data_IF_259991314995
#
_entry.id   IF_259991314995
#
_cell.length_a   1.000
_cell.length_b   1.000
_cell.length_c   1.000
_cell.angle_alpha   90.00
_cell.angle_beta   90.00
_cell.angle_gamma   90.00
#
_symmetry.space_group_name_H-M   'P 1'
#
loop_
_entity.id
_entity.type
_entity.pdbx_description
1 polymer ?
#
# COMPACT_ATOMS: atom_id res chain seq x y z
N UNK A 1 22.98 19.06 32.56
CA UNK A 1 21.72 18.17 31.90
C UNK A 1 21.36 16.95 32.48
N UNK A 2 20.32 16.62 32.97
CA UNK A 2 19.78 14.65 33.01
C UNK A 2 20.86 14.40 31.97
N UNK A 3 21.35 13.19 32.60
CA UNK A 3 21.62 12.00 31.36
C UNK A 3 20.93 11.11 31.12
N UNK A 4 21.03 10.26 30.32
CA UNK A 4 19.98 8.88 30.50
C UNK A 4 20.32 7.95 31.39
N UNK A 5 21.49 7.90 31.99
CA UNK A 5 21.89 7.29 32.93
C UNK A 5 21.36 7.76 34.11
N UNK A 6 21.41 8.99 34.64
CA UNK A 6 20.74 9.24 35.97
C UNK A 6 19.16 9.51 36.10
N UNK A 7 18.75 9.25 34.86
CA UNK A 7 16.91 9.03 34.96
C UNK A 7 16.49 8.15 34.84
N UNK A 8 17.33 6.76 34.24
CA UNK A 8 17.22 5.42 34.58
C UNK A 8 17.76 4.83 35.51
N UNK A 9 18.94 5.33 36.19
CA UNK A 9 19.71 4.47 37.92
C UNK A 9 18.76 4.73 38.72
N UNK A 10 17.50 5.46 38.94
CA UNK A 10 16.43 5.08 40.08
C UNK A 10 15.71 3.59 39.79
N UNK A 11 15.93 2.99 39.02
CA UNK A 11 15.23 1.49 38.78
C UNK A 11 15.76 0.81 39.26
N UNK A 12 17.03 0.85 39.49
CA UNK A 12 17.97 -0.25 39.65
C UNK A 12 19.69 -0.11 38.80
N UNK A 13 20.37 -1.24 39.36
CA UNK A 13 21.72 -0.81 38.70
C UNK A 13 21.91 -1.37 37.13
N UNK A 14 22.45 0.13 36.39
CA UNK A 14 22.54 -0.04 35.26
C UNK A 14 24.06 -1.08 35.28
N UNK A 15 23.48 -1.85 33.96
CA UNK A 15 25.32 -2.05 33.79
C UNK A 15 25.62 -1.05 32.65
N UNK A 16 25.13 -1.07 31.88
CA UNK A 16 25.15 -0.09 30.48
C UNK A 16 24.46 1.20 30.15
N UNK A 17 24.89 2.10 29.40
CA UNK A 17 23.84 2.91 28.32
C UNK A 17 24.78 2.77 27.55
N UNK A 18 23.84 3.26 26.12
CA UNK A 18 24.15 3.34 24.80
C UNK A 18 23.03 4.85 23.98
N UNK A 19 23.90 5.73 23.97
CA UNK A 19 23.07 6.75 23.27
C UNK A 19 22.89 6.44 21.92
N UNK A 20 22.12 6.36 20.94
CA UNK A 20 22.19 6.15 19.67
C UNK A 20 22.90 7.79 18.70
N UNK A 21 23.40 7.67 18.28
CA UNK A 21 23.95 8.88 17.64
C UNK A 21 24.27 8.32 16.20
N UNK A 22 24.47 9.99 14.88
CA UNK A 22 24.80 9.44 13.71
C UNK A 22 26.00 9.13 13.45
N UNK A 23 26.52 9.49 12.18
CA UNK A 23 27.73 9.49 12.06
C UNK A 23 28.23 11.06 11.91
N UNK A 24 27.34 12.05 12.15
CA UNK A 24 28.14 13.36 12.33
C UNK A 24 28.24 13.32 14.02
N UNK A 25 27.61 12.52 15.49
CA UNK A 25 28.20 12.63 16.12
C UNK A 25 26.58 13.30 16.55
N UNK A 26 25.34 13.61 15.87
CA UNK A 26 24.47 14.17 16.41
C UNK A 26 23.20 12.93 17.10
N UNK A 27 22.25 13.14 18.48
CA UNK A 27 21.78 11.70 18.94
C UNK A 27 20.75 11.83 17.67
N UNK A 28 20.30 10.57 17.85
CA UNK A 28 19.23 9.78 17.12
C UNK A 28 18.12 10.05 17.84
N UNK A 29 17.79 10.30 18.83
CA UNK A 29 16.34 10.47 19.89
C UNK A 29 16.37 8.94 20.46
N UNK A 30 17.15 8.10 20.61
CA UNK A 30 16.99 7.06 21.69
C UNK A 30 18.45 6.35 21.93
N UNK A 31 17.59 5.93 22.92
CA UNK A 31 19.45 5.09 23.25
C UNK A 31 18.96 3.53 23.89
N UNK A 32 20.05 2.72 24.69
CA UNK A 32 20.03 1.61 25.16
C UNK A 32 19.84 1.66 26.59
N UNK A 33 19.66 1.24 27.55
CA UNK A 33 19.97 0.51 29.01
C UNK A 33 19.78 -0.31 29.28
N UNK A 34 20.79 -1.18 30.05
CA UNK A 34 20.87 -2.82 30.19
C UNK A 34 21.28 -2.83 31.87
N UNK A 35 19.96 -3.12 32.54
CA UNK A 35 20.00 -3.22 33.90
C UNK A 35 20.93 -4.93 33.87
N UNK A 36 21.09 -4.95 35.72
CA UNK A 36 21.60 -6.22 36.20
C UNK A 36 20.49 -7.15 36.44
N UNK A 37 18.93 -6.85 36.65
CA UNK A 37 17.95 -7.77 36.75
C UNK A 37 17.04 -7.08 35.50
N UNK A 38 16.45 -7.91 35.47
CA UNK A 38 15.17 -8.04 34.75
C UNK A 38 13.85 -7.63 35.25
N UNK A 39 13.73 -7.84 36.22
CA UNK A 39 12.80 -7.31 36.95
C UNK A 39 12.95 -5.14 37.49
N UNK A 40 14.28 -4.59 37.30
CA UNK A 40 14.77 -3.47 37.14
C UNK A 40 14.40 -2.77 36.36
N UNK A 41 14.74 -3.02 34.54
CA UNK A 41 14.53 -2.51 33.52
C UNK A 41 12.50 -3.38 33.76
N UNK A 42 11.67 -4.21 33.44
CA UNK A 42 10.26 -4.15 33.97
C UNK A 42 9.65 -2.84 34.50
N UNK A 43 10.20 -2.47 35.87
CA UNK A 43 9.53 -1.20 36.57
C UNK A 43 9.78 0.29 35.81
N UNK A 44 11.53 -0.31 34.87
CA UNK A 44 11.68 1.18 34.47
C UNK A 44 10.58 1.19 33.35
N UNK A 45 10.13 0.23 32.35
CA UNK A 45 9.02 0.07 31.02
C UNK A 45 7.78 0.44 31.94
N UNK A 46 7.47 0.25 33.05
CA UNK A 46 6.19 1.00 33.61
C UNK A 46 6.27 2.17 33.59
N UNK A 47 7.41 2.55 34.56
CA UNK A 47 7.31 4.06 35.14
C UNK A 47 7.30 4.96 34.46
N UNK A 48 8.38 4.61 33.10
CA UNK A 48 8.65 5.55 32.21
C UNK A 48 8.26 5.79 30.84
N UNK A 49 7.60 4.51 30.77
CA UNK A 49 6.87 4.23 29.01
C UNK A 49 5.79 5.69 29.36
N UNK A 50 5.72 6.42 27.76
CA UNK A 50 4.71 7.51 27.92
C UNK A 50 4.90 8.62 28.85
N UNK A 51 5.61 8.88 29.73
CA UNK A 51 6.02 10.09 30.23
C UNK A 51 6.87 10.90 29.91
N UNK A 52 6.33 12.30 30.09
CA UNK A 52 7.11 13.64 29.02
C UNK A 52 8.09 14.08 30.15
N UNK A 53 9.44 14.76 28.96
CA UNK A 53 10.46 14.61 29.71
C UNK A 53 11.13 15.82 28.69
N UNK A 54 11.04 17.14 29.28
CA UNK A 54 11.20 18.16 28.54
C UNK A 54 10.93 18.55 27.15
N UNK A 55 9.18 18.30 27.66
CA UNK A 55 8.34 18.30 26.45
C UNK A 55 8.06 17.37 25.66
N UNK A 56 9.18 16.05 25.81
CA UNK A 56 8.78 14.98 24.80
C UNK A 56 8.57 13.65 25.72
N UNK A 57 7.63 13.14 24.98
CA UNK A 57 6.61 12.33 25.35
C UNK A 57 7.54 10.95 24.93
N UNK A 58 8.93 10.17 26.37
CA UNK A 58 9.47 9.09 25.86
C UNK A 58 8.29 7.92 25.57
N UNK A 59 9.60 7.20 24.97
CA UNK A 59 8.67 5.91 25.24
C UNK A 59 9.55 4.65 25.28
N UNK A 60 9.31 4.18 26.45
CA UNK A 60 10.32 2.77 27.12
C UNK A 60 9.72 1.63 27.29
N UNK A 61 10.51 0.39 26.17
CA UNK A 61 9.93 -0.80 26.21
C UNK A 61 11.47 -1.51 26.08
N UNK A 62 11.18 -3.12 26.45
CA UNK A 62 11.78 -4.10 26.19
C UNK A 62 13.19 -4.06 24.61
N UNK A 63 14.06 -3.83 25.04
CA UNK A 63 15.29 -3.76 23.50
C UNK A 63 14.96 -4.67 23.13
N UNK A 64 14.62 -4.33 22.05
CA UNK A 64 14.87 -5.43 21.00
C UNK A 64 15.62 -5.52 19.51
N UNK A 65 16.05 -6.75 19.18
CA UNK A 65 17.40 -6.73 18.23
C UNK A 65 16.63 -5.81 17.04
N UNK A 66 17.47 -5.17 16.24
CA UNK A 66 17.19 -4.69 15.13
C UNK A 66 16.70 -5.16 14.25
N UNK A 67 17.08 -6.40 13.72
CA UNK A 67 16.62 -7.20 12.76
C UNK A 67 15.19 -7.81 12.96
N UNK A 68 15.06 -8.52 14.42
CA UNK A 68 13.53 -8.80 14.88
C UNK A 68 12.81 -7.39 14.39
N UNK A 69 12.65 -6.31 15.16
CA UNK A 69 11.70 -4.76 15.05
C UNK A 69 11.87 -5.08 13.76
N UNK A 70 12.62 -4.64 12.89
CA UNK A 70 12.38 -4.68 11.10
C UNK A 70 11.34 -6.24 10.87
N UNK A 71 11.38 -7.33 11.14
CA UNK A 71 11.04 -7.85 10.61
C UNK A 71 9.51 -7.97 11.26
N UNK A 72 9.46 -7.67 12.13
CA UNK A 72 7.86 -7.64 13.19
C UNK A 72 7.00 -6.39 12.39
N UNK A 73 7.78 -5.17 12.04
CA UNK A 73 7.35 -4.04 11.23
C UNK A 73 7.05 -4.32 9.97
N UNK A 74 7.65 -5.11 9.56
CA UNK A 74 7.10 -5.43 7.97
C UNK A 74 6.23 -6.49 7.90
N UNK A 75 6.06 -7.44 8.91
CA UNK A 75 4.74 -8.51 9.13
C UNK A 75 3.89 -7.93 9.76
N UNK A 76 3.61 -7.05 10.18
CA UNK A 76 2.55 -5.94 10.77
C UNK A 76 1.98 -4.84 9.51
N UNK A 77 2.83 -4.49 8.84
CA UNK A 77 2.70 -3.44 7.76
C UNK A 77 1.87 -4.61 6.44
N UNK A 78 2.37 -5.75 6.48
CA UNK A 78 1.90 -6.57 5.25
C UNK A 78 0.44 -7.21 5.51
N UNK A 79 0.59 -7.40 6.81
CA UNK A 79 -0.74 -7.79 7.66
C UNK A 79 -1.77 -6.62 7.46
N UNK A 80 -1.51 -5.30 7.59
CA UNK A 80 -2.52 -4.32 7.62
C UNK A 80 -2.96 -4.33 6.22
N UNK A 81 -1.67 -4.06 5.10
CA UNK A 81 -1.92 -3.91 3.47
C UNK A 81 -3.10 -5.50 3.16
N UNK A 82 -3.02 -6.28 3.50
CA UNK A 82 -3.72 -7.57 3.17
C UNK A 82 -5.37 -7.40 3.98
N UNK A 83 -5.58 -6.95 5.29
CA UNK A 83 -6.74 -6.96 5.78
C UNK A 83 -7.34 -5.71 5.22
N UNK A 84 -6.41 -4.21 4.68
CA UNK A 84 -7.01 -3.30 3.87
C UNK A 84 -7.37 -4.01 2.31
N UNK A 85 -6.37 -5.18 2.00
CA UNK A 85 -6.93 -6.06 0.61
C UNK A 85 -8.41 -6.38 1.06
N UNK A 86 -8.68 -7.43 1.71
CA UNK A 86 -9.83 -8.37 1.95
C UNK A 86 -10.61 -7.37 2.33
N UNK A 87 -10.65 -6.32 2.80
CA UNK A 87 -12.09 -5.74 2.99
C UNK A 87 -12.83 -5.09 2.38
N UNK A 88 -12.33 -5.02 0.89
CA UNK A 88 -12.92 -4.82 -0.05
C UNK A 88 -12.99 -5.74 -1.44
N UNK A 89 -12.53 -6.85 -1.26
CA UNK A 89 -12.88 -7.98 -2.55
C UNK A 89 -14.02 -8.09 -2.91
N UNK A 90 -14.60 -7.95 -3.81
CA UNK A 90 -15.58 -8.80 -4.22
C UNK A 90 -16.78 -7.80 -3.95
N UNK A 91 -16.63 -6.30 -3.15
CA UNK A 91 -17.69 -5.32 -2.65
C UNK A 91 -17.84 -4.08 -2.62
N UNK A 92 -16.26 -3.92 -3.89
CA UNK A 92 -15.77 -2.54 -4.12
C UNK A 92 -16.20 -2.57 -6.13
N UNK A 93 -16.77 -1.46 -6.47
CA UNK A 93 -17.47 -1.07 -7.65
C UNK A 93 -16.80 -0.13 -8.27
N UNK A 94 -15.92 -0.03 -9.47
CA UNK A 94 -15.84 1.07 -10.08
C UNK A 94 -16.75 1.49 -11.48
N UNK A 95 -16.97 2.43 -11.30
CA UNK A 95 -18.06 3.07 -11.76
C UNK A 95 -17.36 4.15 -12.71
N UNK A 96 -17.74 4.11 -13.87
CA UNK A 96 -16.82 4.99 -15.12
C UNK A 96 -18.10 5.61 -16.25
N UNK A 97 -17.44 6.55 -16.72
CA UNK A 97 -18.30 7.39 -17.57
C UNK A 97 -19.68 8.56 -16.79
N UNK A 98 -19.29 8.22 -15.48
CA UNK A 98 -20.03 9.43 -14.88
C UNK A 98 -19.93 11.10 -15.40
N UNK A 99 -21.50 11.44 -15.52
CA UNK A 99 -21.64 12.54 -15.77
C UNK A 99 -21.22 13.86 -14.89
N UNK A 100 -20.55 14.92 -15.43
CA UNK A 100 -19.72 15.95 -14.05
C UNK A 100 -20.53 16.75 -12.89
N UNK A 101 -22.31 16.65 -13.62
CA UNK A 101 -23.26 16.72 -12.30
C UNK A 101 -23.17 15.78 -11.40
N UNK A 102 -22.59 14.43 -11.04
CA UNK A 102 -22.78 13.29 -10.45
C UNK A 102 -21.93 13.83 -9.50
N UNK A 103 -22.21 14.34 -7.86
CA UNK A 103 -21.64 14.07 -6.88
C UNK A 103 -21.59 12.44 -6.28
N UNK A 104 -20.93 12.74 -5.11
CA UNK A 104 -21.08 11.56 -4.15
C UNK A 104 -22.26 11.20 -3.45
N UNK A 105 -23.28 12.15 -3.35
CA UNK A 105 -24.53 12.31 -2.64
C UNK A 105 -25.45 11.39 -4.13
N UNK A 106 -25.26 11.65 -4.81
CA UNK A 106 -26.00 11.46 -6.35
C UNK A 106 -25.62 9.77 -6.86
N UNK A 107 -24.38 9.57 -6.75
CA UNK A 107 -23.97 8.02 -6.76
C UNK A 107 -24.25 7.24 -5.71
N UNK A 108 -24.66 7.58 -4.53
CA UNK A 108 -24.81 7.09 -3.04
C UNK A 108 -26.15 6.52 -3.47
N UNK A 109 -27.39 7.38 -3.70
CA UNK A 109 -28.96 7.89 -4.39
C UNK A 109 -28.69 6.42 -4.89
N UNK A 110 -28.26 7.03 -6.42
CA UNK A 110 -28.59 5.81 -7.49
C UNK A 110 -28.33 4.43 -7.32
N UNK A 111 -27.27 4.29 -6.35
CA UNK A 111 -26.73 2.80 -6.20
C UNK A 111 -27.62 2.14 -4.99
N UNK A 112 -27.98 2.88 -3.95
CA UNK A 112 -28.74 2.62 -2.59
C UNK A 112 -30.41 1.49 -2.89
N UNK A 113 -30.28 1.52 -4.18
CA UNK A 113 -31.26 0.50 -4.37
C UNK A 113 -31.41 -1.21 -4.19
N UNK A 114 -29.84 -1.10 -5.05
CA UNK A 114 -28.75 -2.19 -5.37
C UNK A 114 -28.43 -3.21 -4.09
N UNK A 115 -28.14 -2.64 -2.97
CA UNK A 115 -27.76 -2.82 -1.42
C UNK A 115 -27.40 -1.65 -0.22
N UNK A 116 -26.84 -2.49 0.74
CA UNK A 116 -26.11 -1.30 1.73
C UNK A 116 -24.77 -0.90 1.27
N UNK A 117 -25.01 0.25 0.38
CA UNK A 117 -23.65 1.49 0.54
C UNK A 117 -22.72 1.68 1.71
N UNK A 118 -21.58 0.64 2.09
CA UNK A 118 -20.33 1.16 2.89
C UNK A 118 -20.11 2.41 2.87
N UNK A 119 -19.54 2.70 1.35
CA UNK A 119 -18.62 3.78 1.31
C UNK A 119 -19.20 4.46 -0.57
N UNK A 120 -19.02 5.22 -0.99
CA UNK A 120 -19.67 5.81 -1.94
C UNK A 120 -18.47 7.26 -2.30
N UNK A 121 -17.48 7.70 -3.07
CA UNK A 121 -16.96 8.53 -3.61
C UNK A 121 -16.17 8.49 -4.94
N UNK A 122 -16.64 9.49 -5.71
CA UNK A 122 -16.35 10.44 -6.75
C UNK A 122 -15.15 10.96 -7.02
N UNK A 123 -14.02 10.67 -7.85
CA UNK A 123 -12.87 10.98 -8.40
C UNK A 123 -12.76 12.53 -8.54
N UNK A 124 -12.23 13.23 -7.66
CA UNK A 124 -11.82 14.70 -8.57
C UNK A 124 -10.45 15.15 -8.52
N UNK A 125 -10.38 15.48 -9.69
CA UNK A 125 -8.90 16.55 -9.72
C UNK A 125 -9.26 17.97 -9.70
N UNK A 126 -8.74 18.56 -8.96
CA UNK A 126 -8.35 20.14 -8.85
C UNK A 126 -9.98 20.51 -8.72
N UNK A 127 -10.77 20.02 -7.96
CA UNK A 127 -12.45 20.08 -7.64
C UNK A 127 -13.57 20.12 -9.03
N UNK A 128 -12.57 19.47 -10.08
CA UNK A 128 -13.61 18.77 -11.18
C UNK A 128 -13.65 17.32 -11.06
N UNK A 129 -14.92 16.62 -11.43
CA UNK A 129 -14.98 15.23 -11.83
C UNK A 129 -13.98 14.71 -12.56
N UNK A 130 -13.42 13.52 -12.52
CA UNK A 130 -12.17 12.78 -13.09
C UNK A 130 -13.69 12.19 -14.25
N UNK A 131 -14.84 11.95 -14.00
CA UNK A 131 -15.35 10.82 -14.78
C UNK A 131 -15.85 9.45 -14.28
N UNK A 132 -14.66 9.28 -13.14
CA UNK A 132 -15.19 7.92 -12.40
C UNK A 132 -15.36 8.00 -11.02
N UNK A 133 -15.95 7.42 -10.24
CA UNK A 133 -16.04 7.04 -8.99
C UNK A 133 -15.93 5.27 -8.06
N UNK A 134 -16.18 4.92 -7.13
CA UNK A 134 -16.50 3.90 -6.62
C UNK A 134 -17.63 3.96 -5.65
N UNK A 135 -18.13 2.74 -5.53
CA UNK A 135 -19.05 2.04 -4.73
C UNK A 135 -19.05 0.90 -3.76
N UNK A 136 -18.56 0.99 -2.78
CA UNK A 136 -18.53 -0.66 -1.86
C UNK A 136 -20.01 -0.65 -1.29
N UNK A 137 -20.23 -1.66 -1.03
CA UNK A 137 -21.35 -2.41 -0.61
C UNK A 137 -21.12 -3.16 0.01
N UNK A 138 -21.95 -3.94 1.30
CA UNK A 138 -21.59 -4.82 2.72
C UNK A 138 -21.71 -6.17 1.98
N UNK A 139 -22.27 -6.85 0.91
CA UNK A 139 -21.67 -8.25 0.50
C UNK A 139 -21.94 -7.84 -0.92
N UNK A 140 -20.59 -8.91 -1.44
CA UNK A 140 -20.68 -9.41 -3.00
C UNK A 140 -22.00 -9.74 -3.64
N UNK A 141 -22.69 -9.62 -2.83
CA UNK A 141 -23.84 -10.24 -3.65
C UNK A 141 -24.84 -9.15 -4.24
N UNK A 142 -25.09 -7.97 -3.03
CA UNK A 142 -25.39 -6.60 -3.68
C UNK A 142 -24.63 -6.18 -4.21
N UNK A 143 -22.75 -6.49 -4.82
CA UNK A 143 -22.22 -5.80 -5.89
C UNK A 143 -22.73 -6.47 -7.08
N UNK A 144 -22.54 -7.48 -7.42
CA UNK A 144 -23.23 -8.42 -8.25
C UNK A 144 -24.59 -8.11 -8.74
N UNK A 145 -25.48 -7.75 -7.84
CA UNK A 145 -26.69 -6.85 -8.96
C UNK A 145 -26.52 -5.42 -9.28
N UNK A 146 -26.31 -4.71 -8.34
CA UNK A 146 -25.82 -3.67 -8.61
C UNK A 146 -25.03 -3.57 -10.29
N UNK A 147 -23.77 -4.33 -10.40
CA UNK A 147 -23.23 -4.57 -12.34
C UNK A 147 -23.82 -5.04 -12.59
N UNK A 148 -24.87 -6.03 -12.60
CA UNK A 148 -26.15 -6.42 -13.60
C UNK A 148 -26.79 -5.51 -14.02
N UNK A 149 -27.06 -4.78 -13.28
CA UNK A 149 -28.49 -3.39 -13.38
C UNK A 149 -27.88 -2.01 -13.81
N UNK A 150 -26.92 -2.10 -13.65
CA UNK A 150 -26.54 -0.74 -13.44
C UNK A 150 -25.82 -0.48 -15.06
N UNK A 151 -24.96 -1.74 -15.68
CA UNK A 151 -23.82 -1.53 -15.97
C UNK A 151 -24.61 -1.32 -17.49
N UNK A 152 -24.15 0.17 -18.28
CA UNK A 152 -24.86 0.19 -19.61
C UNK A 152 -26.35 1.33 -18.77
N UNK A 153 -26.94 1.25 -18.08
CA UNK A 153 -27.59 2.36 -17.53
C UNK A 153 -27.26 3.65 -18.05
N UNK A 154 -27.94 4.30 -18.71
CA UNK A 154 -28.25 5.90 -18.55
C UNK A 154 -28.62 6.92 -17.20
N UNK A 155 -27.05 7.20 -16.58
CA UNK A 155 -27.49 8.18 -15.25
C UNK A 155 -27.13 9.39 -15.82
N UNK A 156 -28.31 10.26 -15.91
CA UNK A 156 -28.25 12.16 -16.20
C UNK A 156 -27.99 12.01 -18.26
N UNK A 157 -26.96 12.29 -18.93
CA UNK A 157 -26.40 12.05 -19.94
C UNK A 157 -25.86 11.35 -20.72
N UNK A 158 -25.00 10.45 -19.87
CA UNK A 158 -24.33 9.10 -20.01
C UNK A 158 -24.34 7.85 -19.71
N UNK A 159 -24.08 6.59 -20.51
CA UNK A 159 -24.11 5.19 -20.03
C UNK A 159 -23.30 5.39 -19.00
N UNK A 160 -23.56 4.33 -18.05
CA UNK A 160 -22.40 4.49 -17.07
C UNK A 160 -21.94 3.08 -17.37
N UNK A 161 -20.32 2.81 -17.04
CA UNK A 161 -19.70 1.31 -17.32
C UNK A 161 -19.35 0.93 -15.49
N UNK A 162 -19.93 -0.26 -15.11
CA UNK A 162 -19.87 -0.53 -13.55
C UNK A 162 -19.42 -2.18 -13.84
N UNK A 163 -17.95 -1.81 -13.04
CA UNK A 163 -17.26 -3.33 -12.75
C UNK A 163 -16.53 -3.83 -11.70
N UNK A 164 -16.93 -4.58 -10.82
CA UNK A 164 -15.55 -4.90 -9.81
C UNK A 164 -14.57 -4.00 -9.98
N UNK A 165 -13.78 -3.24 -8.44
CA UNK A 165 -13.18 -2.43 -9.19
C UNK A 165 -11.71 -3.14 -8.63
N UNK A 166 -10.87 -3.31 -9.56
CA UNK A 166 -9.17 -3.48 -9.50
C UNK A 166 -8.41 -2.75 -9.14
N UNK A 167 -7.44 -3.36 -8.08
CA UNK A 167 -6.27 -2.45 -7.16
C UNK A 167 -5.43 -2.05 -8.61
N UNK A 168 -5.23 -0.93 -7.86
CA UNK A 168 -4.05 -0.38 -9.09
C UNK A 168 -2.65 -0.72 -9.43
N UNK A 169 -2.29 -1.61 -8.34
CA UNK A 169 -1.08 -2.83 -7.52
C UNK A 169 -1.32 -4.22 -8.56
N UNK A 170 -2.26 -4.18 -8.81
CA UNK A 170 -2.66 -6.17 -9.22
C UNK A 170 -3.04 -5.67 -10.64
N UNK A 171 -3.13 -4.59 -11.20
CA UNK A 171 -3.02 -4.01 -12.29
C UNK A 171 -2.18 -4.02 -12.88
N UNK A 172 -1.19 -3.27 -12.63
CA UNK A 172 0.40 -3.17 -12.47
C UNK A 172 0.69 -4.40 -12.59
N UNK A 173 0.70 -5.33 -11.96
CA UNK A 173 1.80 -6.64 -11.25
C UNK A 173 1.27 -7.17 -13.26
N UNK A 174 -0.09 -7.63 -13.43
CA UNK A 174 -0.84 -8.10 -14.57
C UNK A 174 0.30 -7.59 -15.48
N UNK A 175 0.20 -6.14 -16.00
CA UNK A 175 0.90 -5.55 -16.96
C UNK A 175 2.06 -5.69 -16.94
N UNK A 176 3.29 -5.89 -16.08
CA UNK A 176 3.84 -5.77 -15.39
C UNK A 176 4.61 -7.82 -15.63
N UNK A 177 3.83 -8.64 -15.51
CA UNK A 177 3.78 -10.03 -15.55
C UNK A 177 3.56 -10.77 -17.34
N UNK A 178 2.82 -10.14 -17.95
CA UNK A 178 2.70 -10.43 -19.17
C UNK A 178 3.64 -9.35 -20.02
N UNK A 179 4.01 -8.17 -19.46
CA UNK A 179 5.50 -7.77 -20.64
C UNK A 179 6.90 -8.78 -20.04
N UNK A 180 6.92 -9.53 -19.01
CA UNK A 180 7.72 -10.42 -18.72
C UNK A 180 7.38 -12.16 -19.58
N UNK A 181 6.96 -12.13 -19.43
CA UNK A 181 5.98 -13.47 -20.46
C UNK A 181 6.52 -13.00 -21.69
N UNK A 182 6.31 -12.14 -22.43
CA UNK A 182 6.12 -11.85 -23.91
C UNK A 182 7.66 -11.74 -24.43
N UNK A 183 8.15 -10.99 -23.20
CA UNK A 183 10.12 -11.03 -22.98
C UNK A 183 10.28 -12.11 -22.89
N UNK A 184 9.93 -13.21 -21.92
CA UNK A 184 10.01 -14.42 -21.92
C UNK A 184 10.08 -15.31 -22.82
N UNK A 185 9.15 -15.14 -23.90
CA UNK A 185 9.38 -15.45 -25.43
C UNK A 185 9.76 -15.40 -26.16
N UNK A 186 10.35 -14.35 -26.08
CA UNK A 186 11.27 -14.28 -27.60
C UNK A 186 12.85 -14.37 -26.90
N UNK A 187 13.31 -14.86 -25.84
CA UNK A 187 14.34 -15.33 -25.24
C UNK A 187 14.03 -17.00 -25.38
N UNK A 188 12.98 -17.69 -25.44
CA UNK A 188 12.88 -18.67 -25.17
C UNK A 188 13.20 -19.51 -27.28
N UNK A 189 13.57 -19.16 -28.41
CA UNK A 189 14.08 -19.82 -29.25
C UNK A 189 15.47 -19.72 -29.19
N UNK A 190 15.22 -21.94 -29.78
CA UNK A 190 16.37 -22.10 -29.68
C UNK A 190 17.44 -21.45 -30.43
N UNK A 191 18.66 -21.36 -29.93
CA UNK A 191 19.70 -20.92 -30.31
C UNK A 191 20.03 -21.39 -31.74
N UNK A 192 19.84 -22.36 -31.93
CA UNK A 192 19.70 -23.55 -33.39
C UNK A 192 19.17 -23.40 -34.77
N UNK A 193 17.57 -22.52 -34.43
CA UNK A 193 17.41 -21.70 -35.29
C UNK A 193 18.23 -20.61 -36.36
N UNK A 194 19.27 -20.36 -36.14
CA UNK A 194 19.36 -19.01 -36.19
C UNK A 194 21.07 -19.23 -36.83
N UNK A 195 20.85 -20.09 -37.76
CA UNK A 195 22.06 -20.67 -38.34
C UNK A 195 22.34 -21.11 -39.80
N UNK A 196 21.23 -21.22 -40.32
CA UNK A 196 21.33 -21.09 -41.73
C UNK A 196 20.33 -20.43 -42.86
N UNK A 197 21.33 -19.65 -43.18
CA UNK A 197 21.14 -18.21 -43.86
C UNK A 197 21.14 -17.34 -43.54
N UNK A 198 22.36 -16.64 -43.36
CA UNK A 198 22.63 -15.36 -43.41
C UNK A 198 24.01 -14.88 -44.10
N UNK A 199 24.42 -15.01 -45.14
CA UNK A 199 25.73 -13.94 -45.07
C UNK A 199 25.74 -12.36 -44.95
N UNK A 200 26.64 -12.04 -44.27
CA UNK A 200 27.21 -10.71 -43.64
C UNK A 200 27.02 -9.68 -44.63
N UNK A 201 25.95 -8.93 -44.98
CA UNK A 201 25.78 -7.70 -45.56
C UNK A 201 25.76 -6.22 -44.74
N UNK A 202 26.91 -5.59 -44.54
CA UNK A 202 27.24 -4.33 -43.76
C UNK A 202 25.91 -3.51 -43.91
N UNK A 203 25.27 -3.12 -43.08
CA UNK A 203 24.85 -1.50 -42.82
C UNK A 203 23.55 -1.96 -42.02
N UNK A 204 23.98 -1.78 -40.45
CA UNK A 204 22.37 -1.61 -39.79
C UNK A 204 21.60 -0.58 -39.65
N UNK A 205 20.50 -0.80 -39.99
CA UNK A 205 19.53 0.51 -39.53
C UNK A 205 18.41 -0.66 -39.58
N UNK A 206 17.40 -1.28 -38.70
CA UNK A 206 16.12 -1.73 -38.87
C UNK A 206 14.99 -0.78 -38.13
N UNK A 207 13.64 -0.49 -38.86
CA UNK A 207 12.52 -0.10 -38.72
C UNK A 207 11.75 -0.81 -38.56
N UNK A 208 11.20 -0.75 -37.39
CA UNK A 208 9.93 -1.61 -36.73
C UNK A 208 8.46 -1.32 -37.26
N UNK A 209 7.99 -2.52 -38.56
CA UNK A 209 6.90 -2.41 -39.44
C UNK A 209 5.49 -2.60 -38.75
N UNK A 210 4.64 -1.73 -38.93
CA UNK A 210 3.48 -1.79 -38.22
C UNK A 210 2.70 -2.53 -38.83
N UNK A 211 2.29 -4.01 -38.72
CA UNK A 211 1.20 -4.52 -39.61
C UNK A 211 -0.33 -3.70 -39.55
N UNK A 212 -0.35 -3.70 -40.75
CA UNK A 212 -2.06 -3.05 -41.15
C UNK A 212 -3.24 -4.02 -41.17
N UNK A 213 -4.38 -3.27 -40.89
CA UNK A 213 -5.34 -4.41 -40.30
C UNK A 213 -6.07 -5.15 -41.64
#
# INVERSE_FOLDING_TARGET
>A
MMSLKELFSQFGKILSVKVMRDPTGKSKGFGFVSYGKHKDANKAVEEMNGKEIRGKVIFVGCAQKKVERQAELKRKFEQLKQEGISRYQGVNLYIKNLDDTIGNEKLRKEFSPFGSITRAKVMLEDGRSKGFGFVCFSSPEETTKAVTEMNGCTVGSKPLYVTLAQRKEEGKAHLTNQYMQRVAGMRALPANVILSQFQPAAGGYFVPVVPQA
#
